data_IF_011296573172
#
_entry.id   IF_011296573172
#
_cell.length_a   1.000
_cell.length_b   1.000
_cell.length_c   1.000
_cell.angle_alpha   90.00
_cell.angle_beta   90.00
_cell.angle_gamma   90.00
#
_symmetry.space_group_name_H-M   'P 1'
#
loop_
_entity.id
_entity.type
_entity.pdbx_description
1 polymer ?
#
# COMPACT_ATOMS: atom_id res chain seq x y z
N UNK A 1 -12.97 12.80 9.49
CA UNK A 1 -11.43 12.67 8.55
C UNK A 1 -11.49 13.36 7.51
N UNK A 2 -10.43 14.26 7.40
CA UNK A 2 -10.86 14.72 6.28
C UNK A 2 -9.51 13.97 5.08
N UNK A 3 -10.50 14.18 3.99
CA UNK A 3 -9.73 13.43 3.14
C UNK A 3 -8.91 14.01 1.80
N UNK A 4 -7.61 13.29 1.58
CA UNK A 4 -7.05 14.09 -0.09
C UNK A 4 -8.11 14.75 -0.95
N UNK A 5 -8.17 15.61 -1.78
CA UNK A 5 -7.61 15.57 -3.25
C UNK A 5 -7.39 14.81 -3.92
N UNK A 6 -7.92 14.93 -5.37
CA UNK A 6 -7.41 14.20 -6.41
C UNK A 6 -5.72 14.30 -6.58
N UNK A 7 -5.17 15.78 -6.77
CA UNK A 7 -3.96 15.84 -6.95
C UNK A 7 -2.60 15.04 -5.81
N UNK A 8 -3.82 15.76 -3.96
CA UNK A 8 -2.92 15.61 -3.51
C UNK A 8 -2.86 14.34 -2.83
N UNK A 9 -3.92 13.01 -3.73
CA UNK A 9 -3.74 11.78 -3.65
C UNK A 9 -2.63 10.96 -4.76
N UNK A 10 -2.73 11.98 -6.03
CA UNK A 10 -1.90 11.38 -7.03
C UNK A 10 -0.34 11.80 -6.47
N UNK A 11 0.03 12.99 -5.61
CA UNK A 11 1.18 13.06 -4.99
C UNK A 11 1.53 12.46 -4.13
N UNK A 12 0.98 12.06 -2.91
CA UNK A 12 0.64 11.12 -2.08
C UNK A 12 1.24 9.23 -2.66
N UNK A 13 0.61 9.17 -3.62
CA UNK A 13 1.24 8.10 -4.51
C UNK A 13 2.38 7.86 -5.11
N UNK A 14 2.76 8.91 -5.42
CA UNK A 14 4.41 9.43 -5.79
C UNK A 14 5.21 9.57 -5.01
N UNK A 15 5.13 9.75 -3.45
CA UNK A 15 5.21 9.57 -2.19
C UNK A 15 5.69 11.10 -1.75
N UNK A 16 4.75 11.79 -1.99
CA UNK A 16 4.61 13.32 -1.30
C UNK A 16 3.90 12.90 0.01
N UNK A 17 4.78 14.04 1.20
CA UNK A 17 3.99 13.79 2.38
C UNK A 17 2.36 14.78 2.59
N UNK A 18 1.64 14.12 2.41
CA UNK A 18 -0.15 15.12 2.83
C UNK A 18 0.28 15.42 3.69
N UNK A 19 -0.54 16.76 4.36
CA UNK A 19 -0.60 18.23 5.07
C UNK A 19 -1.17 17.05 6.46
N UNK A 20 -1.07 17.36 7.92
CA UNK A 20 -0.72 16.65 9.24
C UNK A 20 -2.19 16.82 9.59
N UNK A 21 -2.95 17.99 9.21
CA UNK A 21 -4.52 18.35 9.17
C UNK A 21 -5.07 16.24 8.29
N UNK A 22 -4.02 15.44 7.38
CA UNK A 22 -4.58 14.01 6.96
C UNK A 22 -3.79 13.00 7.38
N UNK A 23 -3.29 13.43 8.76
CA UNK A 23 -3.06 12.29 9.34
C UNK A 23 -4.19 11.34 9.71
N UNK A 24 -5.28 11.56 10.22
CA UNK A 24 -5.69 10.46 10.06
C UNK A 24 -6.10 9.66 9.04
N UNK A 25 -5.94 9.74 7.73
CA UNK A 25 -6.68 9.47 6.96
C UNK A 25 -5.40 8.75 6.46
N UNK A 26 -4.44 9.29 6.65
CA UNK A 26 -3.43 8.55 6.03
C UNK A 26 -3.33 7.00 7.19
N UNK A 27 -3.46 7.00 8.70
CA UNK A 27 -3.35 6.08 9.31
C UNK A 27 -4.25 5.01 9.11
N UNK A 28 -5.61 5.32 8.42
CA UNK A 28 -6.68 4.25 8.10
C UNK A 28 -6.52 3.78 6.39
N UNK A 29 -5.61 4.77 5.92
CA UNK A 29 -5.07 4.10 4.63
C UNK A 29 -4.20 3.15 4.84
N UNK A 30 -3.04 2.98 5.85
CA UNK A 30 -1.74 2.30 6.21
C UNK A 30 -2.22 0.96 6.71
N UNK A 31 -3.40 1.25 7.76
CA UNK A 31 -3.86 0.07 8.83
C UNK A 31 -5.06 -0.10 8.34
N UNK A 32 -6.12 0.09 7.92
CA UNK A 32 -7.11 -0.72 7.71
C UNK A 32 -7.64 -1.52 6.87
N UNK A 33 -8.92 -2.02 6.64
CA UNK A 33 -9.55 -2.85 6.32
C UNK A 33 -9.13 -3.22 4.44
N UNK A 34 -9.10 -1.56 4.16
CA UNK A 34 -8.78 -2.24 2.75
C UNK A 34 -7.02 -1.47 2.52
N UNK A 35 -6.22 -1.99 3.63
CA UNK A 35 -4.94 -1.22 3.07
C UNK A 35 -3.65 -1.63 2.17
N UNK A 36 -4.01 -3.06 2.08
CA UNK A 36 -3.44 -4.19 0.82
C UNK A 36 -3.94 -3.71 -0.82
N UNK A 37 -5.18 -3.58 -1.12
CA UNK A 37 -6.04 -3.28 -2.25
C UNK A 37 -5.51 -1.55 -2.41
N UNK A 38 -5.35 -0.97 -1.59
CA UNK A 38 -4.63 0.91 -1.70
C UNK A 38 -3.26 0.69 -1.66
N UNK A 39 -2.98 -0.06 -1.24
CA UNK A 39 -1.44 -0.33 -1.56
C UNK A 39 -1.25 -0.73 -2.72
N UNK A 40 -1.80 -1.34 -3.70
CA UNK A 40 -1.49 -2.15 -4.85
C UNK A 40 -1.72 -1.04 -5.52
N UNK A 41 -3.10 -0.11 -5.55
CA UNK A 41 -3.86 0.69 -6.46
C UNK A 41 -2.14 2.18 -6.69
N UNK A 42 -2.27 2.45 -5.67
CA UNK A 42 -1.03 3.06 -5.35
C UNK A 42 0.23 3.04 -5.90
N UNK A 43 0.83 1.78 -5.74
CA UNK A 43 2.02 1.04 -6.29
C UNK A 43 2.12 1.16 -7.72
N UNK A 44 1.06 1.00 -8.26
CA UNK A 44 0.77 0.58 -9.57
C UNK A 44 0.57 2.13 -10.24
N UNK A 45 0.44 3.39 -9.57
CA UNK A 45 -0.52 4.18 -10.11
C UNK A 45 0.78 4.60 -10.68
N UNK A 46 1.89 5.36 -9.75
CA UNK A 46 3.11 6.00 -10.55
C UNK A 46 3.93 5.42 -11.90
N UNK A 47 3.40 4.25 -12.27
CA UNK A 47 3.47 2.79 -13.82
C UNK A 47 2.62 3.13 -14.95
N UNK A 48 1.45 3.98 -14.57
CA UNK A 48 0.70 4.45 -15.10
C UNK A 48 1.60 4.80 -16.92
N UNK A 49 2.12 5.84 -16.82
CA UNK A 49 3.18 6.73 -17.76
C UNK A 49 3.56 5.47 -18.62
N UNK A 50 4.07 4.37 -18.01
CA UNK A 50 5.19 3.32 -18.55
C UNK A 50 4.37 2.17 -19.01
N UNK A 51 3.14 2.15 -18.74
CA UNK A 51 1.95 1.21 -19.39
C UNK A 51 1.22 1.95 -20.22
N UNK A 52 1.23 3.29 -20.83
CA UNK A 52 0.41 4.24 -21.43
C UNK A 52 2.04 3.94 -22.90
N UNK A 53 3.03 4.02 -22.42
CA UNK A 53 4.29 3.86 -23.84
C UNK A 53 4.29 2.80 -24.33
N UNK A 54 4.10 1.57 -23.50
CA UNK A 54 3.77 0.20 -23.78
C UNK A 54 2.46 0.03 -25.39
N UNK A 55 1.54 0.50 -24.55
CA UNK A 55 0.64 1.14 -25.24
C UNK A 55 1.10 1.75 -27.17
N UNK A 56 1.53 2.28 -27.32
CA UNK A 56 2.06 3.43 -28.45
C UNK A 56 3.08 2.30 -29.08
N UNK A 57 4.05 1.80 -28.53
CA UNK A 57 4.76 0.76 -29.44
C UNK A 57 3.90 -0.29 -30.43
N UNK A 58 4.61 0.37 -31.63
CA UNK A 58 4.25 -0.58 -32.90
C UNK A 58 4.60 -2.07 -32.61
N UNK A 59 2.84 -2.66 -33.02
CA UNK A 59 2.83 -4.04 -32.52
C UNK A 59 1.74 -4.39 -32.90
N UNK A 60 1.23 -5.54 -32.47
CA UNK A 60 0.09 -6.62 -32.49
C UNK A 60 -0.70 -6.07 -31.17
N UNK A 61 -1.78 -6.16 -30.96
CA UNK A 61 -2.17 -5.61 -29.26
C UNK A 61 -2.36 -6.59 -28.37
N UNK A 62 -2.15 -7.94 -28.69
CA UNK A 62 -1.57 -9.04 -27.99
C UNK A 62 -0.01 -8.96 -27.63
N UNK A 63 0.80 -8.13 -28.16
CA UNK A 63 2.09 -8.31 -28.06
C UNK A 63 2.11 -7.05 -26.96
N UNK A 64 1.55 -5.88 -27.18
CA UNK A 64 1.59 -4.92 -26.28
C UNK A 64 0.97 -5.53 -24.97
N UNK A 65 -0.19 -6.15 -25.05
CA UNK A 65 -0.81 -6.49 -23.94
C UNK A 65 0.01 -7.46 -22.97
N UNK A 66 0.92 -8.63 -23.75
CA UNK A 66 2.18 -9.25 -23.06
C UNK A 66 2.69 -8.35 -22.17
N UNK A 67 3.43 -7.12 -22.81
CA UNK A 67 4.13 -6.41 -22.32
C UNK A 67 3.65 -6.00 -21.15
N UNK A 68 2.42 -5.46 -21.08
CA UNK A 68 2.34 -4.75 -19.65
C UNK A 68 1.95 -5.98 -18.98
N UNK A 69 1.42 -6.86 -19.20
CA UNK A 69 1.07 -8.01 -18.04
C UNK A 69 2.24 -8.25 -17.87
N UNK A 70 3.41 -8.73 -18.51
CA UNK A 70 4.55 -9.08 -17.49
C UNK A 70 5.41 -8.12 -16.38
N UNK A 71 5.13 -6.71 -17.25
CA UNK A 71 5.49 -5.16 -15.77
C UNK A 71 4.67 -5.24 -15.11
N UNK A 72 3.46 -6.05 -15.18
CA UNK A 72 2.05 -5.46 -13.98
C UNK A 72 3.08 -6.45 -13.09
N UNK A 73 2.51 -7.54 -13.23
CA UNK A 73 3.47 -9.09 -12.41
C UNK A 73 4.65 -8.49 -11.56
N UNK A 74 5.24 -8.40 -12.37
CA UNK A 74 7.15 -7.72 -11.72
C UNK A 74 6.62 -6.73 -10.48
N UNK A 75 5.96 -5.76 -10.91
CA UNK A 75 5.34 -4.53 -10.44
C UNK A 75 4.98 -4.71 -9.26
N UNK A 76 3.97 -6.01 -9.23
CA UNK A 76 3.10 -6.48 -8.07
C UNK A 76 4.11 -7.50 -6.81
N UNK A 77 4.68 -8.09 -7.71
CA UNK A 77 5.84 -8.93 -6.81
C UNK A 77 6.60 -7.83 -5.68
N UNK A 78 6.99 -7.09 -6.25
CA UNK A 78 7.53 -5.70 -5.64
C UNK A 78 6.72 -5.24 -4.52
N UNK A 79 5.64 -4.53 -5.18
CA UNK A 79 4.50 -3.71 -4.33
C UNK A 79 4.52 -4.38 -2.74
N UNK A 80 4.08 -6.11 -3.37
CA UNK A 80 3.68 -6.48 -2.42
C UNK A 80 4.59 -6.93 -1.01
N UNK A 81 6.16 -7.70 -2.34
CA UNK A 81 7.39 -7.84 -1.32
C UNK A 81 8.02 -6.84 0.02
N UNK A 82 7.63 -5.54 -0.96
CA UNK A 82 8.02 -4.73 0.05
C UNK A 82 6.94 -3.81 0.74
N UNK A 83 6.06 -4.16 1.13
CA UNK A 83 4.58 -3.90 1.45
C UNK A 83 5.04 -3.30 2.92
N UNK A 84 5.64 -4.16 3.92
CA UNK A 84 5.81 -3.96 5.42
C UNK A 84 6.53 -2.54 5.25
N UNK A 85 7.82 -2.72 4.19
CA UNK A 85 8.92 -1.17 4.44
C UNK A 85 8.11 0.01 4.22
N UNK A 86 7.41 -0.66 3.06
CA UNK A 86 6.80 1.01 2.48
C UNK A 86 6.22 1.77 3.64
N UNK A 87 5.01 1.11 4.14
CA UNK A 87 4.29 1.35 5.06
C UNK A 87 4.79 1.82 6.57
N UNK A 88 5.99 1.12 7.01
CA UNK A 88 6.29 1.90 8.04
C UNK A 88 6.71 3.37 7.79
N UNK A 89 7.84 3.35 6.25
CA UNK A 89 8.60 4.37 6.06
C UNK A 89 7.45 5.48 5.64
N UNK A 90 6.32 5.10 5.22
CA UNK A 90 5.05 6.10 5.14
C UNK A 90 4.36 6.62 6.70
N UNK A 91 4.16 5.60 7.57
CA UNK A 91 4.10 5.76 9.05
C UNK A 91 5.30 6.77 9.45
N UNK A 92 6.23 6.72 9.39
CA UNK A 92 7.55 7.26 9.79
C UNK A 92 7.12 9.22 9.45
N UNK A 93 7.04 9.20 7.93
CA UNK A 93 6.72 10.18 7.17
C UNK A 93 5.85 11.19 7.73
N UNK A 94 4.70 10.68 8.21
CA UNK A 94 3.59 11.43 8.57
C UNK A 94 3.55 11.08 10.15
N UNK A 95 4.75 10.97 10.90
CA UNK A 95 5.28 11.10 12.33
C UNK A 95 3.83 10.19 13.10
N UNK A 96 3.70 8.91 12.58
CA UNK A 96 3.03 7.84 12.85
C UNK A 96 4.13 6.67 13.49
N UNK A 97 3.66 6.23 15.09
CA UNK A 97 4.44 4.83 14.96
C UNK A 97 4.95 3.83 13.65
N UNK A 98 5.68 3.45 13.40
CA UNK A 98 6.46 2.27 12.19
C UNK A 98 5.88 1.06 12.33
N UNK A 99 5.67 0.44 13.88
CA UNK A 99 4.52 -0.62 13.81
C UNK A 99 3.43 -0.17 14.24
N UNK A 100 3.16 0.44 13.36
CA UNK A 100 1.52 1.08 13.79
C UNK A 100 0.80 -0.03 13.16
N UNK A 101 -0.13 -1.03 13.98
CA UNK A 101 -1.09 -1.92 13.26
C UNK A 101 -2.57 -1.47 13.16
N UNK A 102 -3.39 -2.54 12.59
CA UNK A 102 -4.60 -2.59 12.10
C UNK A 102 -5.03 -2.48 13.90
N UNK A 103 -6.41 -2.30 14.42
CA UNK A 103 -6.82 -2.75 15.37
C UNK A 103 -7.39 -4.23 15.59
N UNK A 104 -8.32 -4.97 14.28
CA UNK A 104 -8.26 -5.94 13.85
C UNK A 104 -6.92 -6.81 14.07
N UNK A 105 -5.50 -6.62 14.05
CA UNK A 105 -4.71 -7.83 13.81
C UNK A 105 -3.87 -7.40 14.99
N UNK A 106 -4.21 -6.28 15.63
CA UNK A 106 -4.08 -6.00 17.22
C UNK A 106 -4.87 -7.21 18.29
N UNK A 107 -5.86 -7.25 18.29
CA UNK A 107 -7.14 -7.91 18.74
C UNK A 107 -7.30 -9.17 18.57
N UNK A 108 -6.58 -9.71 17.00
CA UNK A 108 -6.36 -11.28 17.04
C UNK A 108 -4.99 -11.44 17.44
N UNK A 109 -4.04 -11.13 17.52
CA UNK A 109 -2.80 -11.26 18.13
C UNK A 109 -2.78 -11.37 19.42
N UNK A 110 -3.84 -10.56 20.25
CA UNK A 110 -4.15 -10.23 21.66
C UNK A 110 -4.61 -11.88 22.09
N UNK A 111 -5.75 -12.14 21.26
CA UNK A 111 -6.47 -13.79 21.37
C UNK A 111 -5.48 -14.95 21.08
N UNK A 112 -4.63 -14.40 20.12
CA UNK A 112 -3.47 -15.71 19.71
C UNK A 112 -2.84 -15.49 21.12
N UNK A 113 -1.51 -14.87 21.62
CA UNK A 113 -1.00 -14.83 23.15
C UNK A 113 -2.16 -15.59 24.12
N UNK A 114 -3.07 -14.58 24.38
CA UNK A 114 -3.86 -15.59 25.56
C UNK A 114 -4.50 -16.96 25.55
N UNK A 115 -4.30 -17.50 24.44
CA UNK A 115 -4.63 -18.48 23.58
C UNK A 115 -3.54 -19.63 24.02
N UNK A 116 -1.97 -19.15 23.85
CA UNK A 116 -1.03 -19.50 23.82
C UNK A 116 -0.83 -19.51 25.28
N UNK A 117 -0.81 -18.37 26.22
CA UNK A 117 -0.38 -18.48 27.48
C UNK A 117 -1.49 -19.78 28.36
N UNK A 118 -2.45 -19.69 28.15
CA UNK A 118 -3.74 -20.48 28.78
C UNK A 118 -2.74 -22.22 28.50
N UNK A 119 -2.33 -22.30 26.94
CA UNK A 119 -2.16 -23.56 27.19
C UNK A 119 -0.48 -24.01 27.31
N UNK A 120 0.45 -23.18 28.01
CA UNK A 120 1.88 -23.33 27.99
C UNK A 120 1.98 -22.92 29.47
N UNK A 121 0.89 -22.34 30.52
CA UNK A 121 1.21 -21.65 31.67
C UNK A 121 1.06 -22.97 32.36
N UNK A 122 1.06 -24.33 32.16
CA UNK A 122 1.51 -25.14 32.89
C UNK A 122 2.70 -25.85 33.38
#
# INVERSE_FOLDING_TARGET
MKRPNPIQWAGYACGRRLPDSMQEWVRHDLTGTFAVPRHIVRGLFPLLPIFAVFLLFPGELWLRGSMILLAVLLALFYIVAYMPMNRAHRLAKHGLPQDLESPARASRRAAERAAYEARYQR
#
